data_IF_563105272711
#
_entry.id   IF_563105272711
#
_cell.length_a   1.000
_cell.length_b   1.000
_cell.length_c   1.000
_cell.angle_alpha   90.00
_cell.angle_beta   90.00
_cell.angle_gamma   90.00
#
_symmetry.space_group_name_H-M   'P 1'
#
loop_
_entity.id
_entity.type
_entity.pdbx_description
1 polymer ?
#
# COMPACT_ATOMS: atom_id res chain seq x y z
N UNK A 1 10.15 -16.53 19.50
CA UNK A 1 10.17 -15.44 18.46
C UNK A 1 11.17 -14.44 18.59
N UNK A 2 12.32 -14.99 19.35
CA UNK A 2 14.15 -14.26 18.99
C UNK A 2 14.66 -14.53 17.93
N UNK A 3 14.98 -13.07 17.07
CA UNK A 3 15.28 -12.67 16.07
C UNK A 3 14.15 -11.73 15.46
N UNK A 4 13.17 -11.24 16.22
CA UNK A 4 12.80 -9.98 15.24
C UNK A 4 12.91 -8.70 15.54
N UNK A 5 13.38 -7.75 14.42
CA UNK A 5 13.86 -6.55 15.49
C UNK A 5 12.67 -5.65 15.77
N UNK A 6 12.69 -4.89 17.29
CA UNK A 6 11.28 -4.16 17.19
C UNK A 6 11.70 -3.22 15.90
N UNK A 7 10.25 -2.96 15.48
CA UNK A 7 10.41 -1.70 14.32
C UNK A 7 10.70 -0.20 14.83
N UNK A 8 11.63 0.15 14.00
CA UNK A 8 12.04 1.37 14.51
C UNK A 8 11.21 2.80 14.79
N UNK A 9 10.37 2.71 13.48
CA UNK A 9 8.94 3.71 13.00
C UNK A 9 8.12 4.15 14.55
N UNK A 10 7.64 2.82 15.04
CA UNK A 10 7.32 3.79 16.49
C UNK A 10 8.04 3.90 17.06
N UNK A 11 9.27 3.42 17.77
CA UNK A 11 9.87 4.03 18.76
C UNK A 11 10.62 5.42 18.33
N UNK A 12 10.43 6.13 16.74
CA UNK A 12 11.08 7.02 16.73
C UNK A 12 10.00 7.91 16.72
N UNK A 13 8.60 7.63 16.60
CA UNK A 13 7.26 8.43 17.15
C UNK A 13 6.68 8.37 17.94
N UNK A 14 7.42 7.41 18.82
CA UNK A 14 7.26 7.85 20.94
C UNK A 14 8.44 8.46 20.89
N UNK A 15 9.38 8.72 21.29
CA UNK A 15 10.43 10.38 20.71
C UNK A 15 9.78 11.58 20.69
N UNK A 16 9.44 11.64 19.83
CA UNK A 16 8.74 12.56 18.88
C UNK A 16 7.62 12.70 20.06
N UNK A 17 6.65 12.43 20.12
CA UNK A 17 5.74 12.72 21.08
C UNK A 17 6.03 13.01 22.74
N UNK A 18 7.14 12.30 23.46
CA UNK A 18 7.25 12.68 24.55
C UNK A 18 8.66 14.08 24.13
N UNK A 19 9.04 14.58 23.54
CA UNK A 19 9.30 15.94 22.78
C UNK A 19 8.77 16.89 22.39
N UNK A 20 7.58 17.64 22.86
CA UNK A 20 7.05 18.56 22.12
C UNK A 20 7.72 19.73 21.03
N UNK A 21 7.70 20.21 20.15
CA UNK A 21 8.18 20.98 19.25
C UNK A 21 9.24 20.16 18.73
N UNK A 22 9.64 18.55 18.87
CA UNK A 22 10.66 18.01 17.20
C UNK A 22 10.08 18.11 16.26
N UNK A 23 10.81 18.60 14.84
CA UNK A 23 10.66 18.28 13.75
C UNK A 23 10.91 17.29 13.43
N UNK A 24 9.78 16.11 13.17
CA UNK A 24 10.10 15.08 12.64
C UNK A 24 10.71 15.01 11.07
N UNK A 25 11.72 14.14 10.80
CA UNK A 25 11.91 13.47 9.47
C UNK A 25 11.84 12.59 9.21
N UNK A 26 11.18 11.43 10.35
CA UNK A 26 11.18 9.85 10.31
C UNK A 26 10.17 9.44 9.49
N UNK A 27 9.40 9.95 8.43
CA UNK A 27 8.46 9.89 7.83
C UNK A 27 7.84 10.66 6.94
N UNK A 28 7.62 10.15 5.85
CA UNK A 28 6.87 11.24 4.34
C UNK A 28 5.97 11.51 4.62
N UNK A 29 5.73 12.29 5.84
CA UNK A 29 3.61 12.79 5.89
C UNK A 29 3.83 13.88 5.58
N UNK A 30 2.73 14.03 4.41
CA UNK A 30 2.11 15.12 3.34
C UNK A 30 1.30 15.67 4.69
N UNK A 31 1.47 17.09 4.25
CA UNK A 31 1.16 18.42 5.17
C UNK A 31 -0.27 18.96 4.04
N UNK A 32 -0.91 18.21 3.61
CA UNK A 32 -2.14 18.65 2.85
C UNK A 32 -2.92 16.89 2.69
N UNK A 33 -4.13 17.65 2.20
CA UNK A 33 -5.35 16.62 2.42
C UNK A 33 -5.26 15.64 1.09
N UNK A 34 -6.40 15.39 1.18
CA UNK A 34 -6.92 14.32 -0.06
C UNK A 34 -7.30 15.49 -1.26
N UNK A 35 -7.59 15.07 -2.59
CA UNK A 35 -8.23 15.87 -3.72
C UNK A 35 -9.53 16.05 -3.47
N UNK A 36 -9.99 17.22 -3.50
CA UNK A 36 -11.04 17.96 -3.17
C UNK A 36 -11.83 16.76 -4.02
N UNK A 37 -12.27 16.03 -5.10
CA UNK A 37 -12.93 15.35 -6.26
C UNK A 37 -13.30 13.71 -5.78
N UNK A 38 -11.98 13.59 -4.44
CA UNK A 38 -12.35 12.21 -4.28
C UNK A 38 -12.90 12.31 -2.64
N UNK A 39 -12.79 13.41 -1.94
CA UNK A 39 -14.24 13.81 -0.73
C UNK A 39 -15.28 14.27 -1.28
N UNK A 40 -15.50 14.86 -2.53
CA UNK A 40 -16.91 15.05 -2.68
C UNK A 40 -17.98 13.43 -3.51
N UNK A 41 -16.78 12.40 -3.80
CA UNK A 41 -16.97 10.95 -4.30
C UNK A 41 -17.67 10.50 -3.04
N UNK A 42 -17.34 10.52 -2.05
CA UNK A 42 -17.24 9.75 -0.76
C UNK A 42 -19.19 9.43 -0.44
N UNK A 43 -19.88 10.67 -0.52
CA UNK A 43 -21.08 10.50 -0.17
C UNK A 43 -21.82 9.04 -0.94
N UNK A 44 -21.08 9.94 -2.33
CA UNK A 44 -21.95 8.67 -3.45
C UNK A 44 -21.88 6.79 -3.05
N UNK A 45 -20.14 7.00 -2.82
CA UNK A 45 -19.70 5.53 -2.60
C UNK A 45 -20.61 5.07 -0.86
N UNK A 46 -20.24 5.76 0.08
CA UNK A 46 -21.13 5.15 1.19
C UNK A 46 -22.60 5.18 0.82
N UNK A 47 -23.48 5.40 -0.22
CA UNK A 47 -24.82 5.26 -0.54
C UNK A 47 -25.04 3.88 -1.14
N UNK A 48 -24.03 3.79 -1.91
CA UNK A 48 -23.73 2.37 -2.56
C UNK A 48 -24.15 0.97 -2.45
N UNK A 49 -25.15 0.52 -2.54
CA UNK A 49 -24.74 -0.80 -1.14
C UNK A 49 -24.24 -2.11 -2.34
N UNK A 50 -23.49 -2.16 -3.05
CA UNK A 50 -23.02 -2.87 -4.13
C UNK A 50 -21.34 -3.05 -3.96
N UNK A 51 -21.03 -1.66 -3.04
CA UNK A 51 -19.44 -1.78 -2.64
C UNK A 51 -19.31 -2.04 -1.07
N UNK A 52 -20.48 -2.58 -0.60
CA UNK A 52 -20.32 -3.22 0.76
C UNK A 52 -20.51 -4.18 0.76
N UNK A 53 -20.52 -5.17 -0.27
CA UNK A 53 -20.59 -6.52 0.08
C UNK A 53 -19.09 -7.19 -0.51
N UNK A 54 -18.62 -8.43 -0.65
CA UNK A 54 -17.62 -9.10 -0.95
C UNK A 54 -17.69 -8.95 -2.07
N UNK A 55 -16.01 -8.80 -2.79
CA UNK A 55 -15.72 -9.01 -3.99
C UNK A 55 -14.62 -9.91 -4.08
N UNK A 56 -14.32 -10.50 -5.74
CA UNK A 56 -13.15 -11.23 -6.04
C UNK A 56 -11.88 -10.88 -5.42
N UNK A 57 -10.96 -11.76 -5.56
CA UNK A 57 -9.77 -11.69 -4.90
C UNK A 57 -8.89 -10.13 -5.76
N UNK A 58 -9.02 -10.30 -6.70
CA UNK A 58 -8.28 -9.34 -7.24
C UNK A 58 -8.34 -7.60 -6.80
N UNK A 59 -9.86 -7.35 -6.31
CA UNK A 59 -10.59 -6.36 -6.05
C UNK A 59 -11.72 -5.65 -6.46
N UNK A 60 -11.75 -4.45 -6.46
CA UNK A 60 -13.00 -3.71 -6.70
C UNK A 60 -12.57 -3.97 -8.76
N UNK A 61 -13.16 -4.09 -9.38
CA UNK A 61 -13.10 -4.19 -11.32
C UNK A 61 -13.05 -2.60 -11.37
N UNK A 62 -13.55 -1.98 -11.57
CA UNK A 62 -13.56 -0.40 -11.42
C UNK A 62 -11.89 0.20 -10.68
N UNK A 63 -11.08 -0.28 -9.70
CA UNK A 63 -10.14 0.17 -9.14
C UNK A 63 -8.94 -0.49 -9.99
N UNK A 64 -9.10 -1.92 -10.25
CA UNK A 64 -8.11 -2.66 -10.92
C UNK A 64 -7.96 -1.87 -12.68
N UNK A 65 -9.46 -1.21 -13.10
CA UNK A 65 -9.21 -0.92 -14.33
C UNK A 65 -8.51 0.19 -14.20
N UNK A 66 -8.94 1.37 -13.25
CA UNK A 66 -8.59 2.76 -13.34
C UNK A 66 -6.47 2.42 -13.10
N UNK A 67 -6.16 1.39 -11.97
CA UNK A 67 -4.94 0.85 -11.57
C UNK A 67 -3.96 0.41 -12.72
N UNK A 68 -4.45 -0.01 -14.18
CA UNK A 68 -4.37 -0.60 -14.98
C UNK A 68 -3.87 0.49 -16.27
N UNK A 69 -5.20 1.54 -16.22
CA UNK A 69 -4.82 2.73 -17.27
C UNK A 69 -3.69 3.54 -16.91
N UNK A 70 -3.75 3.49 -15.06
CA UNK A 70 -2.66 4.24 -14.83
C UNK A 70 -0.92 3.82 -14.98
N UNK A 71 -1.11 2.45 -14.91
CA UNK A 71 0.28 2.06 -15.11
C UNK A 71 0.62 2.17 -16.76
N UNK A 72 -0.28 2.17 -17.75
CA UNK A 72 0.00 2.12 -18.95
C UNK A 72 0.34 3.66 -19.46
N UNK A 73 -0.17 4.37 -18.80
CA UNK A 73 0.04 5.96 -19.47
C UNK A 73 0.99 6.47 -18.51
N UNK A 74 1.29 6.41 -17.36
CA UNK A 74 1.73 6.89 -16.30
C UNK A 74 3.36 6.38 -15.99
N UNK A 75 3.30 5.30 -16.36
CA UNK A 75 4.46 4.06 -15.75
C UNK A 75 4.97 3.81 -16.85
N UNK A 76 4.43 3.34 -18.44
CA UNK A 76 4.56 2.77 -19.37
C UNK A 76 4.62 0.87 -19.06
N UNK A 77 3.71 0.78 -18.57
CA UNK A 77 3.77 -1.04 -17.77
C UNK A 77 2.40 -0.95 -18.65
N UNK A 78 2.86 -2.27 -19.31
CA UNK A 78 1.61 -2.84 -19.86
C UNK A 78 1.39 -4.71 -19.87
N UNK A 79 0.21 -4.88 -19.25
CA UNK A 79 -0.03 -5.97 -18.48
C UNK A 79 0.21 -6.90 -19.82
N UNK A 80 0.56 -7.94 -20.01
CA UNK A 80 0.19 -9.01 -20.94
C UNK A 80 -0.73 -9.33 -20.87
N UNK A 81 -2.03 -10.50 -21.55
CA UNK A 81 -3.17 -11.16 -21.84
C UNK A 81 -2.75 -11.95 -20.70
N UNK A 82 -1.88 -12.48 -20.20
CA UNK A 82 -1.24 -13.87 -19.19
C UNK A 82 -0.82 -12.98 -17.34
N UNK A 83 -1.22 -12.10 -17.51
CA UNK A 83 -0.77 -11.25 -16.85
C UNK A 83 -1.86 -10.58 -15.62
N UNK A 84 -2.11 -10.69 -14.44
CA UNK A 84 -2.57 -10.16 -13.86
C UNK A 84 -2.64 -9.06 -12.75
N UNK A 85 -3.77 -8.12 -12.21
CA UNK A 85 -3.49 -7.65 -11.12
C UNK A 85 -4.47 -7.71 -10.37
N UNK A 86 -3.82 -7.90 -8.48
CA UNK A 86 -4.61 -7.94 -7.88
C UNK A 86 -4.45 -6.47 -6.72
N UNK A 87 -5.33 -6.09 -5.94
CA UNK A 87 -5.61 -4.86 -4.88
C UNK A 87 -5.49 -5.58 -3.88
N UNK A 88 -5.00 -5.41 -3.00
CA UNK A 88 -4.31 -5.69 -1.25
C UNK A 88 -4.18 -4.83 -0.12
N UNK A 89 -4.61 -5.33 0.77
CA UNK A 89 -4.66 -4.23 2.22
C UNK A 89 -3.38 -3.63 2.66
N UNK A 90 -3.00 -2.96 1.59
CA UNK A 90 -1.87 -2.06 1.88
C UNK A 90 -0.57 -2.25 1.14
N UNK A 91 0.94 -1.85 0.78
CA UNK A 91 1.96 -2.03 0.38
C UNK A 91 2.23 -3.38 1.38
N UNK A 92 2.28 -3.59 2.40
CA UNK A 92 3.08 -4.57 3.11
C UNK A 92 2.28 -5.93 2.90
N UNK A 93 1.09 -5.84 2.46
CA UNK A 93 0.39 -7.22 2.10
C UNK A 93 1.10 -7.12 0.92
N UNK A 94 0.95 -6.42 -0.38
CA UNK A 94 1.75 -6.73 -1.52
C UNK A 94 2.80 -7.36 -1.82
N UNK A 95 3.51 -6.75 -0.91
CA UNK A 95 5.30 -7.24 -0.71
C UNK A 95 5.64 -8.78 0.06
N UNK A 96 4.33 -9.19 1.14
CA UNK A 96 4.31 -10.45 1.95
C UNK A 96 3.82 -11.05 0.81
N UNK A 97 2.59 -11.08 0.33
CA UNK A 97 2.04 -11.94 -1.32
C UNK A 97 3.30 -11.82 -2.40
N UNK A 98 3.86 -11.38 -2.64
CA UNK A 98 5.09 -11.51 -3.65
C UNK A 98 6.17 -12.16 -3.02
N UNK A 99 6.58 -11.75 -1.98
CA UNK A 99 7.51 -13.06 -1.56
C UNK A 99 6.95 -14.61 -1.35
N UNK A 100 5.90 -14.66 -0.59
CA UNK A 100 5.42 -15.93 -0.79
C UNK A 100 4.96 -16.57 -2.15
N UNK A 101 5.11 -15.97 -3.27
CA UNK A 101 4.81 -16.46 -4.60
C UNK A 101 6.03 -16.77 -5.31
N UNK A 102 7.21 -16.52 -4.38
CA UNK A 102 8.76 -16.52 -5.25
C UNK A 102 9.74 -17.29 -4.88
N UNK A 103 9.55 -17.57 -3.05
CA UNK A 103 10.00 -17.38 -2.28
C UNK A 103 9.47 -19.24 -1.43
N UNK A 104 11.07 -20.50 -1.31
CA UNK A 104 10.83 -21.02 -0.40
C UNK A 104 11.16 -21.22 0.97
N UNK A 105 10.43 -22.25 1.52
CA UNK A 105 11.91 -21.84 3.16
C UNK A 105 13.32 -22.63 2.78
N UNK A 106 14.12 -21.51 2.94
CA UNK A 106 15.46 -21.72 3.07
C UNK A 106 16.17 -20.36 1.90
N UNK A 107 15.26 -20.02 1.18
CA UNK A 107 16.25 -19.31 0.04
C UNK A 107 15.79 -17.31 0.85
N UNK A 108 16.76 -16.79 0.54
CA UNK A 108 17.58 -15.86 0.55
C UNK A 108 16.95 -14.70 -0.13
N UNK A 109 16.84 -13.40 0.40
CA UNK A 109 16.10 -11.90 -0.13
C UNK A 109 17.64 -11.01 0.17
N UNK A 110 17.99 -10.29 -0.72
CA UNK A 110 19.25 -9.52 -1.03
C UNK A 110 18.28 -7.66 -0.35
N UNK A 111 18.54 -7.01 0.71
CA UNK A 111 17.82 -5.70 0.99
C UNK A 111 18.62 -4.47 1.05
N UNK A 112 18.88 -3.73 -0.22
CA UNK A 112 19.60 -2.89 0.37
C UNK A 112 19.73 -1.90 1.38
N UNK A 113 20.62 -1.61 2.54
CA UNK A 113 20.65 -1.04 3.51
C UNK A 113 21.70 0.58 3.35
N UNK A 114 20.76 1.53 3.86
CA UNK A 114 19.37 1.50 4.70
C UNK A 114 18.05 1.65 3.64
N UNK A 115 17.24 0.99 4.09
CA UNK A 115 15.63 1.01 3.95
C UNK A 115 15.01 1.57 4.13
#
# INVERSE_FOLDING_TARGET
MDGVDTPIIPTIAALVRNNPGTISLGQGVVNYGPPAEAIAALPGMMGDGSLHKYLGVSGHPGLVEAIQAKLAQENQVLLGSDAMLMVTAGSNMAFLNSVLAVADPGDEFILPMPF
#
